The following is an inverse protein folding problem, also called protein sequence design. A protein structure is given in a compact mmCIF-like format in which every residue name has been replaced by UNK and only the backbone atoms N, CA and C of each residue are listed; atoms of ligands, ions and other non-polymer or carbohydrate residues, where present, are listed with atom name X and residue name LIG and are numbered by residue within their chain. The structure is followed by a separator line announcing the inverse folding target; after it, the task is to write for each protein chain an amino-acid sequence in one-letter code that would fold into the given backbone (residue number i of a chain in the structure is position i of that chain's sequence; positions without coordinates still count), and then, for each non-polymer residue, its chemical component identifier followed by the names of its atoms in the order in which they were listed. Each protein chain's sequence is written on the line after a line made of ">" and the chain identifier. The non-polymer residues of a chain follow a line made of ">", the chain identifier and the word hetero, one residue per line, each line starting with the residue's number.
data_IF_267606963564
#
_entry.id   IF_267606963564
#
_cell.length_a   1.000
_cell.length_b   1.000
_cell.length_c   1.000
_cell.angle_alpha   90.00
_cell.angle_beta   90.00
_cell.angle_gamma   90.00
#
_symmetry.space_group_name_H-M   'P 1'
#
loop_
_entity.id
_entity.type
_entity.pdbx_description
1 polymer ?
#
# COMPACT_ATOMS: atom_id res chain seq x y z
N UNK A 1 -53.49 15.79 -17.25
CA UNK A 1 -51.83 16.25 -17.34
C UNK A 1 -51.26 16.91 -16.60
N UNK A 2 -50.30 16.95 -15.67
CA UNK A 2 -49.76 17.05 -14.79
C UNK A 2 -48.00 16.69 -14.91
N UNK A 3 -47.17 17.49 -15.20
CA UNK A 3 -45.57 17.08 -15.45
C UNK A 3 -45.37 16.77 -14.25
N UNK A 4 -44.49 15.60 -13.75
CA UNK A 4 -43.57 15.08 -13.01
C UNK A 4 -42.29 16.37 -12.91
N UNK A 5 -42.01 16.89 -11.45
CA UNK A 5 -41.41 17.97 -11.36
C UNK A 5 -39.71 16.92 -11.32
N UNK A 6 -38.83 17.48 -11.94
CA UNK A 6 -37.64 17.53 -11.38
C UNK A 6 -36.85 16.86 -10.93
N UNK A 7 -35.98 16.30 -11.65
CA UNK A 7 -33.97 16.17 -11.46
C UNK A 7 -33.44 16.39 -10.15
N UNK A 8 -33.44 14.85 -9.23
CA UNK A 8 -32.33 15.48 -8.50
C UNK A 8 -30.94 14.47 -9.54
N UNK A 9 -30.03 15.09 -9.18
CA UNK A 9 -28.88 14.02 -9.90
C UNK A 9 -28.55 13.78 -8.16
N UNK A 10 -27.97 12.04 -8.93
CA UNK A 10 -27.99 11.67 -7.79
C UNK A 10 -26.32 11.67 -8.33
N UNK A 11 -26.04 12.48 -6.88
CA UNK A 11 -24.36 12.88 -6.75
C UNK A 11 -23.58 11.61 -5.84
N UNK A 12 -23.40 10.78 -6.71
CA UNK A 12 -22.73 9.61 -6.19
C UNK A 12 -21.89 10.10 -4.51
N UNK A 13 -22.12 10.05 -3.71
CA UNK A 13 -21.77 9.98 -2.24
C UNK A 13 -20.78 9.50 -2.40
N UNK A 14 -19.48 10.06 -3.18
CA UNK A 14 -18.13 9.87 -2.64
C UNK A 14 -17.84 9.03 -0.99
N UNK A 15 -17.93 7.61 -1.33
CA UNK A 15 -18.08 6.62 0.28
C UNK A 15 -16.63 7.18 0.75
N UNK A 16 -17.06 7.71 2.15
CA UNK A 16 -15.74 7.95 3.09
C UNK A 16 -15.07 6.75 3.13
N UNK A 17 -13.84 6.78 2.68
CA UNK A 17 -12.84 5.41 2.44
C UNK A 17 -12.97 4.89 4.14
N UNK A 18 -13.94 4.42 4.98
CA UNK A 18 -13.70 3.87 6.23
C UNK A 18 -13.09 5.11 6.80
N UNK A 19 -13.99 5.08 8.35
CA UNK A 19 -13.51 5.88 9.30
C UNK A 19 -11.99 5.39 10.48
N UNK A 20 -11.49 4.31 9.54
CA UNK A 20 -10.33 4.10 9.82
C UNK A 20 -9.15 4.68 9.26
N UNK A 21 -7.93 4.97 10.05
CA UNK A 21 -6.68 5.21 9.68
C UNK A 21 -6.30 4.51 8.65
N UNK A 22 -6.12 4.98 7.49
CA UNK A 22 -5.20 3.99 6.56
C UNK A 22 -3.87 4.12 6.27
N UNK A 23 -2.97 3.37 6.02
CA UNK A 23 -1.14 3.33 6.29
C UNK A 23 -0.90 2.78 4.82
N UNK A 24 0.44 3.61 3.96
CA UNK A 24 1.10 3.06 2.85
C UNK A 24 1.91 3.08 3.45
N UNK A 25 2.79 1.49 3.02
CA UNK A 25 4.34 1.38 3.14
C UNK A 25 5.03 1.61 1.84
N UNK A 26 6.30 2.16 1.45
CA UNK A 26 7.32 2.05 0.44
C UNK A 26 7.35 0.54 0.13
N UNK A 27 7.65 0.36 -1.30
CA UNK A 27 8.13 -1.42 -1.81
C UNK A 27 9.51 -1.00 -2.36
N UNK A 28 10.47 -1.84 -1.06
CA UNK A 28 11.83 -1.34 -1.12
C UNK A 28 12.55 -2.84 -2.02
N UNK A 29 13.62 -2.89 -2.37
CA UNK A 29 14.06 -3.87 -3.12
C UNK A 29 15.64 -4.73 -2.12
N UNK A 30 15.92 -5.52 -2.81
CA UNK A 30 17.08 -6.44 -2.05
C UNK A 30 18.53 -5.50 -1.52
N UNK A 31 18.46 -4.58 -2.10
CA UNK A 31 19.78 -3.68 -2.21
C UNK A 31 19.82 -3.00 -1.43
N UNK A 32 18.37 -2.23 -0.88
CA UNK A 32 18.07 -1.71 0.31
C UNK A 32 18.01 -2.09 1.60
N UNK A 33 17.60 -3.47 1.66
CA UNK A 33 17.19 -4.43 3.00
C UNK A 33 18.86 -4.66 3.32
N UNK A 34 19.19 -4.76 2.10
CA UNK A 34 20.92 -5.42 2.46
C UNK A 34 21.85 -4.43 3.41
N UNK A 35 21.62 -2.92 3.17
CA UNK A 35 22.58 -2.22 3.24
C UNK A 35 21.62 -1.27 4.99
N UNK A 36 20.53 -1.69 4.96
CA UNK A 36 19.77 -1.10 6.09
C UNK A 36 20.43 -1.58 7.56
N UNK A 37 20.56 -0.65 8.23
CA UNK A 37 21.08 -1.20 9.60
C UNK A 37 20.41 -1.53 10.62
N UNK A 38 19.07 -0.84 10.21
CA UNK A 38 17.85 -1.38 11.50
C UNK A 38 17.20 -2.85 10.52
N UNK A 39 17.64 -4.06 11.27
CA UNK A 39 17.10 -5.52 10.32
C UNK A 39 15.92 -5.31 10.86
N UNK A 40 14.69 -6.18 9.57
CA UNK A 40 13.22 -5.94 10.23
C UNK A 40 13.10 -7.62 9.50
N UNK A 41 11.93 -8.41 9.99
CA UNK A 41 11.58 -9.51 9.53
C UNK A 41 11.29 -9.88 8.29
N UNK A 42 11.03 -8.74 8.06
CA UNK A 42 10.00 -8.57 6.12
C UNK A 42 11.47 -8.84 5.46
N UNK A 43 12.09 -7.83 5.55
CA UNK A 43 13.67 -7.41 5.10
C UNK A 43 14.64 -8.99 4.93
N UNK A 44 14.38 -9.70 5.69
CA UNK A 44 15.36 -10.79 6.26
C UNK A 44 15.05 -12.08 5.40
N UNK A 45 13.50 -12.14 5.77
CA UNK A 45 12.87 -13.16 4.84
C UNK A 45 13.48 -12.83 2.94
N UNK A 46 13.12 -11.70 2.88
CA UNK A 46 12.62 -11.30 1.47
C UNK A 46 14.64 -11.40 1.18
N UNK A 47 15.13 -11.42 1.84
CA UNK A 47 17.02 -11.79 1.46
C UNK A 47 17.12 -13.11 0.75
N UNK A 48 16.56 -13.77 2.13
CA UNK A 48 16.62 -15.22 2.43
C UNK A 48 15.55 -15.58 0.74
N UNK A 49 15.17 -15.06 0.63
CA UNK A 49 14.09 -15.58 -0.63
C UNK A 49 14.87 -15.53 -1.80
N UNK A 50 16.02 -13.71 -1.80
CA UNK A 50 16.56 -13.09 -3.08
C UNK A 50 17.99 -14.37 -3.29
N UNK A 51 18.25 -14.82 -2.28
CA UNK A 51 19.47 -15.42 -2.31
C UNK A 51 19.32 -17.08 -2.84
N UNK A 52 18.14 -17.13 -3.43
CA UNK A 52 18.01 -18.46 -4.01
C UNK A 52 18.65 -18.40 -5.50
N UNK A 53 18.78 -19.01 -6.61
CA UNK A 53 19.11 -19.47 -7.80
C UNK A 53 17.90 -19.20 -8.33
N UNK A 54 17.91 -17.98 -9.47
CA UNK A 54 16.48 -17.74 -10.09
C UNK A 54 15.45 -17.28 -9.64
N UNK A 55 15.72 -16.68 -8.20
CA UNK A 55 14.50 -15.77 -7.58
C UNK A 55 14.66 -14.36 -8.09
N UNK A 56 13.59 -14.04 -8.27
CA UNK A 56 12.68 -12.99 -8.94
C UNK A 56 12.26 -11.79 -7.98
N UNK A 57 12.82 -11.10 -7.73
CA UNK A 57 12.12 -9.85 -6.39
C UNK A 57 11.18 -8.92 -7.15
N UNK A 58 10.30 -8.76 -6.23
CA UNK A 58 8.97 -8.03 -6.41
C UNK A 58 9.21 -6.98 -5.30
N UNK A 59 10.15 -7.02 -4.85
CA UNK A 59 10.30 -5.81 -3.46
C UNK A 59 9.51 -6.17 -2.43
N UNK A 60 9.78 -5.57 -1.01
CA UNK A 60 9.43 -6.34 0.10
C UNK A 60 9.04 -4.54 0.82
N UNK A 61 7.87 -4.58 1.56
CA UNK A 61 6.79 -3.20 1.95
C UNK A 61 7.79 -2.83 3.43
N UNK A 62 8.61 -1.59 2.96
CA UNK A 62 9.43 -1.08 4.22
C UNK A 62 8.90 -0.74 5.61
N UNK A 63 8.81 -0.73 7.00
CA UNK A 63 8.30 -0.94 7.76
C UNK A 63 8.55 0.47 8.17
N UNK A 64 9.95 1.02 8.23
CA UNK A 64 10.00 2.39 8.22
C UNK A 64 9.64 3.48 7.44
N UNK A 65 9.17 3.11 6.46
CA UNK A 65 8.38 4.08 5.13
C UNK A 65 6.93 4.32 5.63
N UNK A 66 6.41 3.62 6.41
CA UNK A 66 5.05 3.83 7.41
C UNK A 66 4.62 5.28 7.12
N UNK A 67 3.57 5.49 5.82
CA UNK A 67 2.66 6.71 6.21
C UNK A 67 1.45 6.74 6.05
N UNK A 68 0.39 7.75 6.87
CA UNK A 68 -0.57 7.95 7.01
C UNK A 68 -1.19 8.52 5.39
N UNK A 69 -2.56 7.77 4.75
CA UNK A 69 -2.91 8.16 3.75
C UNK A 69 -4.34 8.50 4.37
N UNK A 70 -4.37 9.55 4.23
CA UNK A 70 -5.51 10.92 4.42
C UNK A 70 -7.15 10.45 3.79
#
# INVERSE_FOLDING_TARGET
>A
MAPPKGKGKVVKKKKELSSRAQYTMRIVESATCSVCKTPCARGMRYLEMMSQPGAVGRGVPCILTRRKIN
#
